data_IF_690422037119
#
_entry.id   IF_690422037119
#
_cell.length_a   1.000
_cell.length_b   1.000
_cell.length_c   1.000
_cell.angle_alpha   90.00
_cell.angle_beta   90.00
_cell.angle_gamma   90.00
#
_symmetry.space_group_name_H-M   'P 1'
#
loop_
_entity.id
_entity.type
_entity.pdbx_description
1 polymer ?
#
# COMPACT_ATOMS: atom_id res chain seq x y z
N UNK A 1 36.94 -5.40 -6.69
CA UNK A 1 35.31 -4.88 -7.15
C UNK A 1 35.30 -3.89 -6.51
N UNK A 2 35.30 -1.99 -6.68
CA UNK A 2 35.00 -1.49 -6.43
C UNK A 2 34.15 -0.45 -6.74
N UNK A 3 32.90 -1.00 -6.56
CA UNK A 3 31.44 -0.36 -6.97
C UNK A 3 31.93 1.43 -6.71
N UNK A 4 32.11 2.50 -7.92
CA UNK A 4 31.49 3.64 -7.28
C UNK A 4 30.58 3.56 -6.34
N UNK A 5 30.15 4.45 -5.36
CA UNK A 5 28.96 4.56 -4.65
C UNK A 5 28.38 5.19 -5.01
N UNK A 6 27.05 5.25 -6.29
CA UNK A 6 26.66 5.90 -6.52
C UNK A 6 24.91 5.82 -6.15
N UNK A 7 24.76 4.98 -4.68
CA UNK A 7 23.67 5.38 -4.13
C UNK A 7 22.92 6.04 -3.56
N UNK A 8 23.94 7.50 -3.94
CA UNK A 8 23.54 9.24 -3.04
C UNK A 8 22.84 9.36 -4.44
N UNK A 9 23.70 9.09 -6.11
CA UNK A 9 22.92 10.10 -6.53
C UNK A 9 22.13 9.18 -7.91
N UNK A 10 20.41 9.17 -8.36
CA UNK A 10 20.16 8.41 -9.39
C UNK A 10 20.21 9.67 -10.88
N UNK A 11 20.88 10.30 -10.45
CA UNK A 11 20.59 11.41 -11.96
C UNK A 11 21.86 12.65 -11.60
N UNK A 12 22.76 12.78 -12.38
CA UNK A 12 23.64 14.15 -12.48
C UNK A 12 23.77 15.32 -13.68
N UNK A 13 23.81 16.39 -13.22
CA UNK A 13 23.76 17.57 -14.56
C UNK A 13 25.02 18.41 -14.45
N UNK A 14 25.50 18.62 -15.78
CA UNK A 14 26.79 19.53 -16.10
C UNK A 14 26.45 20.68 -14.98
N UNK A 15 27.50 20.88 -14.23
CA UNK A 15 27.71 21.92 -13.73
C UNK A 15 27.99 23.83 -14.57
N UNK A 16 28.23 23.12 -15.35
CA UNK A 16 28.45 24.29 -16.71
C UNK A 16 28.69 23.47 -18.14
N UNK A 17 28.16 24.67 -19.04
CA UNK A 17 28.29 24.22 -20.52
C UNK A 17 29.47 25.68 -20.87
N UNK A 18 30.54 25.30 -21.37
CA UNK A 18 31.04 26.25 -21.49
C UNK A 18 30.30 26.64 -23.40
N UNK A 19 31.86 27.66 -23.73
CA UNK A 19 31.51 28.52 -25.11
C UNK A 19 31.19 27.64 -26.29
N UNK A 20 31.82 26.17 -26.29
CA UNK A 20 31.99 25.50 -27.49
C UNK A 20 31.01 24.40 -27.19
N UNK A 21 30.30 24.32 -26.04
CA UNK A 21 29.19 23.39 -26.31
C UNK A 21 29.38 22.11 -25.12
N UNK A 22 31.09 22.09 -24.55
CA UNK A 22 31.15 21.40 -23.95
C UNK A 22 30.67 21.01 -22.42
N UNK A 23 30.41 20.13 -22.00
CA UNK A 23 29.70 19.84 -20.79
C UNK A 23 30.50 19.63 -19.86
N UNK A 24 30.54 20.17 -18.66
CA UNK A 24 31.71 19.74 -17.68
C UNK A 24 30.82 19.48 -16.46
N UNK A 25 30.90 18.31 -15.51
CA UNK A 25 30.95 17.93 -14.05
C UNK A 25 31.33 17.53 -13.05
N UNK A 26 31.75 18.91 -12.23
CA UNK A 26 32.86 19.22 -11.33
C UNK A 26 32.82 17.80 -10.00
N UNK A 27 31.57 17.70 -9.55
CA UNK A 27 30.85 16.96 -8.33
C UNK A 27 30.95 15.58 -8.62
N UNK A 28 31.57 14.91 -9.87
CA UNK A 28 31.03 13.11 -10.31
C UNK A 28 32.10 12.47 -9.55
N UNK A 29 32.71 11.68 -8.27
CA UNK A 29 33.19 11.12 -7.52
C UNK A 29 33.85 10.12 -8.46
N UNK A 30 34.86 10.49 -9.56
CA UNK A 30 35.33 9.31 -10.18
C UNK A 30 36.62 8.33 -9.54
N UNK A 31 35.93 6.62 -9.57
CA UNK A 31 36.72 5.61 -8.60
C UNK A 31 38.29 5.72 -9.07
N UNK A 32 39.07 5.42 -8.01
CA UNK A 32 40.67 6.02 -8.45
C UNK A 32 41.31 4.54 -9.11
N UNK A 33 39.87 3.93 -8.99
CA UNK A 33 41.02 2.40 -9.10
C UNK A 33 41.06 1.82 -10.96
N UNK A 34 42.02 2.53 -11.75
CA UNK A 34 42.18 1.89 -13.29
C UNK A 34 41.87 0.80 -13.92
N UNK A 35 40.98 -0.36 -13.03
CA UNK A 35 40.78 -1.51 -13.34
C UNK A 35 38.95 -1.41 -13.45
N UNK A 36 38.32 -0.27 -13.53
CA UNK A 36 36.60 -0.86 -13.38
C UNK A 36 36.29 0.12 -14.96
N UNK A 37 35.33 -0.14 -15.31
CA UNK A 37 34.79 0.66 -16.57
C UNK A 37 33.41 1.31 -15.64
N UNK A 38 33.01 2.08 -15.87
CA UNK A 38 32.16 3.18 -15.28
C UNK A 38 31.65 3.04 -16.59
N UNK A 39 29.87 2.78 -16.51
CA UNK A 39 28.91 3.18 -17.65
C UNK A 39 28.24 3.87 -17.37
N UNK A 40 28.37 5.33 -18.00
CA UNK A 40 27.16 6.13 -18.14
C UNK A 40 26.53 6.20 -19.26
N UNK A 41 24.41 6.67 -18.40
CA UNK A 41 23.54 6.74 -20.06
C UNK A 41 23.50 8.55 -19.68
N UNK A 42 23.82 8.81 -20.82
CA UNK A 42 23.66 10.25 -21.62
C UNK A 42 21.40 10.59 -22.04
N UNK A 43 21.06 11.37 -21.10
CA UNK A 43 20.05 11.85 -21.48
C UNK A 43 20.10 13.24 -21.89
N UNK A 44 20.10 13.57 -23.33
CA UNK A 44 19.76 14.93 -23.68
C UNK A 44 18.25 15.56 -23.06
N UNK A 45 17.95 16.42 -22.50
CA UNK A 45 16.78 16.94 -22.27
C UNK A 45 16.63 17.97 -22.72
N UNK A 46 15.27 18.76 -23.00
CA UNK A 46 14.83 19.64 -23.71
C UNK A 46 15.22 20.94 -23.15
N UNK A 47 16.46 21.74 -21.97
CA UNK A 47 16.71 22.73 -21.40
C UNK A 47 15.80 22.63 -20.02
N UNK A 48 15.08 21.59 -19.88
CA UNK A 48 14.24 21.49 -18.07
C UNK A 48 13.65 20.01 -18.49
N UNK A 49 13.88 19.28 -17.15
CA UNK A 49 13.31 18.16 -16.59
C UNK A 49 12.70 18.25 -15.19
N UNK A 50 11.88 17.32 -15.11
CA UNK A 50 11.24 17.44 -13.90
C UNK A 50 11.15 15.82 -12.91
N UNK A 51 11.30 16.35 -11.53
CA UNK A 51 11.09 15.31 -10.70
C UNK A 51 9.90 15.52 -9.97
N UNK A 52 9.01 14.49 -9.72
CA UNK A 52 7.72 14.53 -9.20
C UNK A 52 8.37 13.62 -7.72
N UNK A 53 7.28 14.21 -7.09
CA UNK A 53 6.57 13.22 -6.00
C UNK A 53 5.34 13.58 -5.52
N UNK A 54 4.51 12.86 -5.65
CA UNK A 54 3.51 12.67 -4.99
C UNK A 54 2.98 12.54 -3.39
N UNK A 55 1.83 13.45 -2.73
CA UNK A 55 1.24 12.58 -2.06
C UNK A 55 -0.10 11.62 -2.03
N UNK A 56 0.08 10.93 -1.57
CA UNK A 56 -1.26 9.76 -1.48
C UNK A 56 -2.10 10.18 -1.22
N UNK A 57 -3.12 10.12 -2.43
CA UNK A 57 -4.52 10.76 -2.27
C UNK A 57 -4.76 9.88 -1.09
N UNK A 58 -6.13 10.39 -0.51
CA UNK A 58 -6.64 9.49 1.09
C UNK A 58 -7.88 9.90 0.06
N UNK A 59 -9.03 8.53 -0.05
CA UNK A 59 -10.22 8.75 0.00
C UNK A 59 -11.50 9.65 0.46
N UNK A 60 -10.65 10.39 1.28
CA UNK A 60 -11.17 11.67 2.22
C UNK A 60 -11.10 13.11 1.31
N UNK A 61 -12.21 13.55 1.37
CA UNK A 61 -12.07 15.03 -0.02
C UNK A 61 -11.08 15.69 0.38
N UNK A 62 -9.87 15.40 0.64
CA UNK A 62 -8.84 16.45 0.55
C UNK A 62 -8.07 17.02 -0.66
N UNK A 63 -7.42 17.53 -1.04
CA UNK A 63 -6.53 18.19 -2.83
C UNK A 63 -6.00 16.68 -2.77
N UNK A 64 -4.96 16.56 -3.74
CA UNK A 64 -3.91 16.33 -3.99
C UNK A 64 -2.95 16.90 -4.63
N UNK A 65 -2.07 16.37 -3.65
CA UNK A 65 -1.01 17.30 -3.64
C UNK A 65 0.43 16.96 -5.31
N UNK A 66 0.92 17.26 -5.65
CA UNK A 66 2.04 17.44 -6.19
C UNK A 66 3.20 18.10 -6.12
N UNK A 67 4.00 17.86 -5.17
CA UNK A 67 5.52 18.56 -5.43
C UNK A 67 6.15 18.11 -6.54
N UNK A 68 6.67 19.58 -7.38
CA UNK A 68 7.99 18.87 -7.91
C UNK A 68 9.10 19.60 -8.30
N UNK A 69 9.99 19.40 -8.40
CA UNK A 69 11.39 20.03 -8.23
C UNK A 69 12.21 19.66 -10.11
N UNK A 70 12.27 21.19 -10.70
CA UNK A 70 12.72 21.68 -11.74
C UNK A 70 13.69 21.29 -11.62
N UNK A 71 14.57 20.50 -12.95
CA UNK A 71 16.15 20.47 -13.15
C UNK A 71 16.46 21.44 -14.54
N UNK A 72 17.37 22.28 -13.64
CA UNK A 72 17.10 23.73 -15.29
C UNK A 72 17.06 24.99 -14.90
N UNK A 73 17.90 25.70 -15.33
CA UNK A 73 17.91 27.49 -15.08
C UNK A 73 16.98 28.20 -16.39
N UNK A 74 15.79 28.68 -15.82
CA UNK A 74 14.74 29.18 -16.45
C UNK A 74 13.79 29.68 -15.87
N UNK A 75 13.55 29.69 -14.70
CA UNK A 75 12.64 30.86 -14.00
C UNK A 75 12.47 32.65 -14.54
N UNK A 76 10.96 32.83 -14.55
CA UNK A 76 10.34 32.15 -14.17
C UNK A 76 9.51 30.61 -15.05
N UNK A 77 9.26 29.99 -14.00
CA UNK A 77 8.06 29.14 -14.93
C UNK A 77 6.74 28.98 -14.22
N UNK A 78 6.33 28.46 -15.81
CA UNK A 78 4.66 28.41 -15.99
C UNK A 78 4.05 26.61 -15.86
N UNK A 79 3.64 26.44 -14.75
CA UNK A 79 3.23 25.10 -14.59
C UNK A 79 1.76 24.98 -15.68
N UNK A 80 1.02 24.12 -16.18
CA UNK A 80 -0.72 23.65 -16.18
C UNK A 80 -0.45 22.45 -16.24
N UNK A 81 -1.60 22.23 -15.43
CA UNK A 81 -2.43 20.65 -15.68
C UNK A 81 -3.46 20.70 -16.09
N UNK A 82 -3.67 19.48 -17.09
CA UNK A 82 -4.50 18.82 -18.06
C UNK A 82 -5.10 17.83 -17.27
N UNK A 83 -6.54 17.57 -17.59
CA UNK A 83 -7.06 16.15 -16.85
C UNK A 83 -6.96 15.39 -18.04
N UNK A 84 -7.97 14.07 -17.70
CA UNK A 84 -7.92 13.21 -18.80
C UNK A 84 -8.59 13.52 -19.87
N UNK A 85 -9.46 14.53 -19.97
CA UNK A 85 -10.12 15.43 -21.07
C UNK A 85 -8.91 16.21 -22.12
N UNK A 86 -7.97 15.82 -21.48
CA UNK A 86 -7.10 17.47 -22.09
C UNK A 86 -7.73 18.77 -21.46
N UNK A 87 -8.85 18.74 -20.62
CA UNK A 87 -9.29 20.25 -19.95
C UNK A 87 -8.26 20.70 -19.38
N UNK A 88 -7.56 21.89 -18.82
CA UNK A 88 -6.69 22.94 -18.79
C UNK A 88 -7.53 23.03 -16.76
N UNK A 89 -6.81 22.75 -15.51
CA UNK A 89 -7.51 22.13 -14.60
C UNK A 89 -6.74 22.99 -13.65
N UNK A 90 -5.55 23.31 -13.78
CA UNK A 90 -4.55 24.37 -13.11
C UNK A 90 -3.86 24.79 -13.83
N UNK A 91 -3.46 25.96 -13.42
CA UNK A 91 -2.33 27.02 -13.53
C UNK A 91 -1.36 27.58 -12.93
N UNK A 92 -0.38 27.37 -12.57
CA UNK A 92 0.72 28.18 -11.76
C UNK A 92 1.65 28.82 -12.26
N UNK A 93 2.39 30.55 -11.58
CA UNK A 93 3.75 30.66 -11.88
C UNK A 93 4.70 30.66 -10.62
N UNK A 94 6.23 30.33 -10.96
CA UNK A 94 6.83 30.35 -9.71
C UNK A 94 7.94 30.54 -10.30
N UNK A 95 9.01 31.26 -9.49
CA UNK A 95 10.64 31.63 -9.80
C UNK A 95 11.05 30.80 -9.24
N UNK A 96 10.81 29.91 -8.01
CA UNK A 96 11.79 28.50 -7.50
C UNK A 96 11.86 27.23 -8.12
N UNK A 97 12.59 26.28 -8.13
CA UNK A 97 13.02 25.53 -8.88
C UNK A 97 11.84 24.06 -8.30
N UNK A 98 11.31 24.68 -7.30
CA UNK A 98 10.39 23.58 -6.39
C UNK A 98 8.66 24.26 -6.49
N UNK A 99 8.13 23.73 -6.63
CA UNK A 99 6.76 23.68 -6.36
C UNK A 99 5.87 23.03 -5.72
N UNK A 100 4.83 23.01 -5.65
CA UNK A 100 3.26 22.84 -4.80
C UNK A 100 2.02 22.60 -5.91
N UNK A 101 1.68 22.15 -6.37
CA UNK A 101 0.35 21.98 -6.73
C UNK A 101 -0.84 21.11 -6.00
N UNK A 102 -2.06 22.12 -6.03
CA UNK A 102 -3.26 21.06 -5.16
C UNK A 102 -4.34 20.72 -6.57
N UNK A 103 -4.61 19.73 -6.66
CA UNK A 103 -5.81 19.36 -7.33
C UNK A 103 -6.96 18.70 -6.47
N UNK A 104 -8.16 18.96 -6.92
CA UNK A 104 -9.44 19.09 -6.55
C UNK A 104 -9.75 17.63 -6.88
N UNK A 105 -9.62 17.13 -7.47
CA UNK A 105 -10.16 15.41 -7.83
C UNK A 105 -8.94 14.65 -7.84
N UNK A 106 -8.84 13.19 -7.96
CA UNK A 106 -8.45 12.18 -8.23
C UNK A 106 -8.19 12.25 -10.01
N UNK A 107 -7.09 11.52 -10.34
CA UNK A 107 -7.20 11.59 -11.58
C UNK A 107 -6.19 10.87 -12.74
N UNK A 108 -5.83 10.55 -13.67
CA UNK A 108 -4.79 11.04 -14.67
C UNK A 108 -4.48 12.45 -15.38
N UNK A 109 -3.42 13.11 -14.54
CA UNK A 109 -3.06 14.23 -15.45
C UNK A 109 -1.94 14.56 -16.17
N UNK A 110 -2.11 15.51 -16.88
CA UNK A 110 -0.67 15.85 -17.81
C UNK A 110 -0.70 17.06 -17.03
N UNK A 111 0.65 16.96 -16.36
CA UNK A 111 1.46 18.03 -16.07
C UNK A 111 2.60 18.83 -17.69
N UNK A 112 2.62 19.93 -18.08
CA UNK A 112 2.81 20.67 -18.91
C UNK A 112 3.52 21.86 -18.19
N UNK A 113 5.33 22.29 -17.80
CA UNK A 113 6.11 23.15 -17.49
C UNK A 113 6.66 23.83 -18.53
N UNK A 114 6.41 25.14 -18.50
CA UNK A 114 7.20 25.82 -19.59
C UNK A 114 8.34 27.08 -18.61
N UNK A 115 9.24 27.43 -19.42
CA UNK A 115 10.42 28.15 -19.07
C UNK A 115 10.24 29.14 -19.26
N UNK A 116 11.23 30.46 -19.20
CA UNK A 116 11.27 31.64 -19.40
C UNK A 116 11.80 31.56 -21.45
N UNK A 117 12.80 30.46 -21.09
CA UNK A 117 13.59 30.46 -22.50
C UNK A 117 12.53 29.47 -23.65
N UNK A 118 10.85 29.36 -23.42
CA UNK A 118 10.21 28.85 -23.74
C UNK A 118 10.34 26.79 -23.97
N UNK A 119 11.65 26.05 -23.31
CA UNK A 119 11.46 25.01 -23.12
C UNK A 119 10.43 24.45 -22.80
N UNK A 120 9.98 23.35 -22.82
CA UNK A 120 8.63 22.55 -22.20
C UNK A 120 9.46 21.14 -21.77
N UNK A 121 8.21 20.82 -20.78
CA UNK A 121 8.59 19.55 -20.33
C UNK A 121 7.06 19.01 -19.90
N UNK A 122 7.19 17.82 -20.47
CA UNK A 122 5.73 17.10 -20.08
C UNK A 122 5.85 15.76 -19.71
N UNK A 123 4.77 15.38 -18.97
CA UNK A 123 4.70 13.96 -17.76
C UNK A 123 3.55 13.92 -17.36
N UNK A 124 2.93 12.62 -17.42
CA UNK A 124 1.74 12.45 -17.35
C UNK A 124 1.94 11.73 -15.49
N UNK A 125 1.38 11.78 -14.82
CA UNK A 125 1.03 11.09 -13.68
C UNK A 125 0.89 9.93 -14.26
N UNK A 126 1.62 8.67 -13.56
CA UNK A 126 1.13 7.51 -13.52
C UNK A 126 0.24 7.00 -12.70
N UNK A 127 0.21 5.33 -12.65
CA UNK A 127 -0.64 5.36 -11.85
C UNK A 127 -0.60 5.51 -10.36
N UNK A 128 0.73 5.76 -9.63
CA UNK A 128 1.45 6.15 -8.48
C UNK A 128 0.79 7.57 -8.01
N UNK A 129 -0.34 8.07 -8.71
CA UNK A 129 -1.71 8.76 -8.29
C UNK A 129 -2.41 8.46 -7.62
N UNK A 130 -2.56 6.78 -7.60
CA UNK A 130 -3.93 6.29 -7.57
C UNK A 130 -3.53 5.31 -6.35
N UNK A 131 -2.57 5.64 -5.28
CA UNK A 131 -2.37 4.86 -3.82
C UNK A 131 -3.60 5.79 -2.55
N UNK A 132 -4.39 4.48 -3.02
CA UNK A 132 -5.55 4.66 -1.89
C UNK A 132 -5.44 4.32 -0.50
N UNK A 133 -5.15 4.89 0.43
CA UNK A 133 -5.53 4.86 1.49
C UNK A 133 -7.04 5.19 1.89
N UNK A 134 -8.15 3.66 1.92
CA UNK A 134 -9.18 4.37 2.58
C UNK A 134 -9.60 3.70 3.56
N UNK A 135 -9.95 3.25 4.64
CA UNK A 135 -10.45 3.66 5.95
C UNK A 135 -11.26 2.19 5.44
N UNK A 136 -11.24 0.97 5.84
CA UNK A 136 -12.30 -0.08 5.71
C UNK A 136 -13.60 0.10 6.21
N UNK A 137 -14.85 -0.38 5.59
CA UNK A 137 -16.32 0.05 5.23
C UNK A 137 -16.60 -1.15 5.79
N UNK A 138 -16.28 -2.87 5.87
CA UNK A 138 -16.69 -3.53 6.44
C UNK A 138 -15.75 -4.58 7.38
N UNK A 139 -16.42 -4.87 8.10
CA UNK A 139 -15.56 -6.70 8.95
C UNK A 139 -15.27 -7.24 8.08
N UNK A 140 -14.29 -8.55 8.54
CA UNK A 140 -13.83 -9.48 7.65
C UNK A 140 -14.37 -10.85 7.70
N UNK A 141 -15.76 -11.12 8.25
CA UNK A 141 -16.11 -11.74 8.68
C UNK A 141 -17.40 -11.89 9.54
N UNK A 142 -18.52 -12.41 8.90
CA UNK A 142 -19.99 -12.34 9.07
C UNK A 142 -20.39 -13.59 9.11
N UNK A 143 -21.83 -13.85 10.37
CA UNK A 143 -22.10 -15.42 10.68
C UNK A 143 -23.59 -15.13 10.65
N UNK A 144 -24.04 -16.21 9.48
CA UNK A 144 -25.40 -16.52 9.69
C UNK A 144 -26.02 -17.41 10.30
N UNK A 145 -26.79 -17.07 11.47
CA UNK A 145 -27.44 -17.56 12.48
C UNK A 145 -28.68 -17.33 12.18
N UNK A 146 -29.32 -18.85 11.87
CA UNK A 146 -30.69 -19.09 11.80
C UNK A 146 -31.33 -18.53 10.54
N UNK A 147 -31.23 -16.68 10.57
CA UNK A 147 -31.75 -15.69 9.68
C UNK A 147 -30.77 -15.34 8.51
N UNK A 148 -30.99 -14.72 7.26
CA UNK A 148 -29.80 -14.01 6.93
C UNK A 148 -29.68 -12.62 7.55
N UNK A 149 -28.29 -12.09 7.07
CA UNK A 149 -27.89 -11.51 7.73
C UNK A 149 -27.50 -9.89 6.85
N UNK A 150 -28.00 -8.75 7.61
CA UNK A 150 -27.82 -7.34 7.22
C UNK A 150 -26.64 -6.97 7.31
N UNK A 151 -26.15 -6.76 6.11
CA UNK A 151 -24.73 -6.34 6.43
C UNK A 151 -24.43 -4.87 5.76
N UNK A 152 -24.26 -3.57 6.35
CA UNK A 152 -24.45 -2.35 6.46
C UNK A 152 -22.31 -2.04 5.65
N UNK A 153 -22.41 -1.27 4.93
CA UNK A 153 -21.29 -0.65 4.96
C UNK A 153 -21.02 0.58 5.76
N UNK A 154 -20.03 0.63 6.93
CA UNK A 154 -19.84 1.39 7.20
C UNK A 154 -19.16 3.01 6.87
N UNK A 155 -19.59 4.33 6.89
CA UNK A 155 -19.13 5.21 6.38
C UNK A 155 -17.93 5.79 7.52
N UNK A 156 -16.52 5.61 6.87
CA UNK A 156 -15.35 6.51 8.06
C UNK A 156 -16.04 7.80 7.80
N UNK A 157 -15.47 8.52 9.04
CA UNK A 157 -15.90 9.90 9.46
C UNK A 157 -14.30 10.67 7.76
N UNK A 158 -15.16 11.75 6.99
CA UNK A 158 -14.42 11.70 5.94
C UNK A 158 -14.33 11.62 5.04
N UNK A 159 -15.10 10.09 5.17
CA UNK A 159 -15.12 9.31 3.33
C UNK A 159 -16.54 9.29 3.30
N UNK A 160 -17.26 10.03 2.23
CA UNK A 160 -18.69 9.97 2.10
C UNK A 160 -18.72 9.19 0.39
N UNK A 161 -19.49 7.66 1.13
CA UNK A 161 -19.70 7.01 -0.29
C UNK A 161 -20.63 7.11 -1.02
N UNK A 162 -20.91 7.30 -2.28
CA UNK A 162 -21.87 7.50 -3.38
C UNK A 162 -22.45 6.65 -3.88
N UNK A 163 -21.91 4.94 -4.35
CA UNK A 163 -22.43 4.09 -4.87
C UNK A 163 -21.69 2.71 -4.42
N UNK A 164 -22.88 1.53 -4.69
CA UNK A 164 -22.00 0.61 -3.92
C UNK A 164 -22.30 -0.59 -5.18
N UNK A 165 -21.65 -2.02 -4.59
CA UNK A 165 -22.11 -3.08 -5.63
C UNK A 165 -21.33 -4.09 -5.52
N UNK A 166 -22.19 -4.73 -4.89
CA UNK A 166 -21.96 -6.26 -3.97
C UNK A 166 -22.03 -7.46 -5.20
N UNK A 167 -21.10 -8.09 -4.67
CA UNK A 167 -20.60 -9.70 -5.80
C UNK A 167 -20.66 -10.90 -4.42
N UNK A 168 -21.04 -11.29 -5.13
CA UNK A 168 -21.34 -13.19 -4.69
C UNK A 168 -20.76 -13.68 -5.48
N UNK A 169 -19.07 -14.44 -5.01
CA UNK A 169 -18.56 -15.40 -6.36
C UNK A 169 -18.49 -14.56 -7.43
N UNK A 170 -18.14 -13.34 -7.51
CA UNK A 170 -18.07 -12.51 -8.84
C UNK A 170 -19.48 -12.19 -9.67
N UNK A 171 -20.34 -12.57 -9.13
CA UNK A 171 -21.47 -12.26 -9.42
C UNK A 171 -22.79 -11.19 -8.87
N UNK A 172 -22.89 -10.27 -9.69
CA UNK A 172 -23.55 -8.83 -8.65
C UNK A 172 -24.95 -9.42 -8.10
N UNK A 173 -25.12 -8.98 -6.95
CA UNK A 173 -26.15 -9.49 -6.11
C UNK A 173 -26.97 -8.09 -5.34
N UNK A 174 -25.77 -6.75 -5.44
CA UNK A 174 -26.75 -5.73 -4.84
C UNK A 174 -26.19 -4.28 -5.12
N UNK A 175 -26.75 -3.22 -5.20
CA UNK A 175 -26.19 -1.87 -5.73
C UNK A 175 -26.38 -0.96 -4.50
N UNK A 176 -27.42 -1.55 -3.25
CA UNK A 176 -27.89 -1.06 -1.81
C UNK A 176 -26.53 -0.28 -1.23
N UNK A 177 -26.91 0.40 -0.19
CA UNK A 177 -25.67 0.87 0.81
C UNK A 177 -25.60 -0.59 2.01
N UNK A 178 -26.36 -1.72 2.01
CA UNK A 178 -26.57 -2.37 2.44
C UNK A 178 -26.38 -4.01 1.58
N UNK A 179 -26.06 -5.26 2.97
CA UNK A 179 -26.27 -6.19 1.88
C UNK A 179 -27.34 -7.54 2.85
N UNK A 180 -28.37 -8.47 2.26
CA UNK A 180 -28.56 -9.15 2.98
C UNK A 180 -27.94 -10.24 2.42
N UNK A 181 -27.44 -11.13 3.10
CA UNK A 181 -26.48 -11.98 2.83
C UNK A 181 -27.48 -13.50 3.41
N UNK A 182 -27.71 -14.45 2.38
CA UNK A 182 -28.52 -15.57 2.59
C UNK A 182 -27.51 -16.85 2.51
N UNK A 183 -26.57 -16.71 2.16
CA UNK A 183 -25.34 -17.84 1.79
C UNK A 183 -24.46 -17.58 2.10
N UNK A 184 -23.63 -18.41 2.76
CA UNK A 184 -22.23 -18.87 2.89
C UNK A 184 -21.38 -18.61 1.55
N UNK A 185 -19.95 -18.31 2.02
CA UNK A 185 -18.57 -18.12 0.72
C UNK A 185 -18.43 -16.68 0.89
N UNK A 186 -17.71 -16.22 -0.09
CA UNK A 186 -16.79 -15.15 -0.60
C UNK A 186 -17.74 -13.95 -1.02
N UNK A 187 -17.69 -12.90 -0.39
CA UNK A 187 -18.39 -11.46 -0.89
C UNK A 187 -17.41 -10.50 -1.34
N UNK A 188 -17.88 -9.77 -2.31
CA UNK A 188 -16.63 -8.33 -2.36
C UNK A 188 -18.00 -7.23 -2.71
N UNK A 189 -17.68 -6.05 -2.06
CA UNK A 189 -17.97 -4.86 -2.11
C UNK A 189 -16.67 -3.84 -2.95
N UNK A 190 -17.25 -3.30 -4.02
CA UNK A 190 -16.83 -2.59 -4.37
C UNK A 190 -17.56 -1.17 -4.52
N UNK A 191 -17.18 0.15 -3.68
CA UNK A 191 -17.73 1.07 -3.73
C UNK A 191 -17.30 2.48 -4.53
N UNK A 192 -17.99 3.42 -4.73
CA UNK A 192 -17.33 4.81 -5.06
C UNK A 192 -17.30 5.57 -4.12
N UNK A 193 -16.36 6.50 -4.02
CA UNK A 193 -16.39 7.60 -2.75
C UNK A 193 -16.87 8.78 -3.40
N UNK A 194 -17.37 10.16 -3.06
CA UNK A 194 -17.58 11.44 -3.38
C UNK A 194 -16.46 11.96 -4.78
N UNK A 195 -15.26 11.95 -3.53
CA UNK A 195 -13.89 12.17 -4.41
C UNK A 195 -13.74 11.52 -5.50
N UNK A 196 -14.20 10.34 -5.78
CA UNK A 196 -14.14 9.29 -7.27
C UNK A 196 -13.49 8.45 -6.83
N UNK A 197 -12.82 7.81 -5.42
CA UNK A 197 -12.09 6.36 -5.77
C UNK A 197 -13.31 5.55 -5.70
N UNK A 198 -12.43 3.88 -6.47
CA UNK A 198 -13.15 3.20 -6.51
C UNK A 198 -12.74 2.36 -5.65
N UNK A 199 -12.81 1.52 -4.50
CA UNK A 199 -12.47 1.01 -3.75
C UNK A 199 -13.42 -0.81 -3.68
N UNK A 200 -12.34 -1.84 -3.47
CA UNK A 200 -12.66 -3.33 -3.59
C UNK A 200 -12.59 -3.58 -1.88
N UNK A 201 -13.41 -4.05 -1.24
CA UNK A 201 -13.10 -5.02 -0.33
C UNK A 201 -13.47 -6.46 -0.30
N UNK A 202 -12.88 -7.29 -0.10
CA UNK A 202 -13.02 -9.01 0.39
C UNK A 202 -13.88 -8.96 1.28
N UNK A 203 -14.94 -10.25 1.51
CA UNK A 203 -15.19 -11.03 2.99
C UNK A 203 -15.92 -11.99 2.68
N UNK A 204 -15.52 -12.67 4.02
CA UNK A 204 -16.49 -14.47 3.77
C UNK A 204 -17.91 -13.99 4.63
N UNK A 205 -18.76 -14.93 4.45
CA UNK A 205 -19.78 -15.19 5.06
C UNK A 205 -19.94 -16.53 5.75
N UNK A 206 -19.72 -16.86 7.05
CA UNK A 206 -20.14 -17.90 7.40
C UNK A 206 -21.37 -18.70 7.85
N UNK A 207 -21.63 -19.99 7.62
CA UNK A 207 -23.51 -20.49 8.06
C UNK A 207 -22.73 -21.30 9.42
N UNK A 208 -23.35 -21.10 10.55
CA UNK A 208 -23.43 -22.00 11.41
C UNK A 208 -24.22 -23.26 11.58
N UNK A 209 -24.94 -23.42 10.94
CA UNK A 209 -26.13 -24.33 10.67
C UNK A 209 -24.94 -25.73 10.89
N UNK A 210 -24.26 -25.72 9.73
CA UNK A 210 -23.23 -26.90 9.80
C UNK A 210 -22.46 -27.75 10.91
N UNK A 211 -22.78 -27.00 12.22
CA UNK A 211 -22.39 -27.92 13.12
C UNK A 211 -23.34 -28.88 13.59
N UNK A 212 -24.54 -29.21 13.05
CA UNK A 212 -25.73 -29.88 13.51
C UNK A 212 -25.92 -31.44 12.97
N UNK A 213 -24.92 -31.87 12.12
CA UNK A 213 -24.78 -33.07 11.67
C UNK A 213 -23.89 -34.09 11.53
N UNK A 214 -23.04 -34.91 12.70
CA UNK A 214 -22.42 -35.83 13.07
C UNK A 214 -22.00 -36.27 14.70
N UNK A 215 -22.96 -36.80 14.73
CA UNK A 215 -22.36 -37.25 16.67
C UNK A 215 -20.96 -37.56 16.76
N UNK A 216 -20.37 -37.01 17.85
CA UNK A 216 -19.40 -37.13 18.31
C UNK A 216 -18.86 -36.55 19.63
N UNK A 217 -19.07 -37.02 21.00
CA UNK A 217 -19.63 -36.27 22.14
C UNK A 217 -18.56 -35.29 22.65
N UNK A 218 -18.74 -33.80 22.55
CA UNK A 218 -18.33 -32.90 23.45
C UNK A 218 -18.88 -31.35 23.07
N UNK A 219 -20.48 -31.72 22.95
CA UNK A 219 -20.66 -30.40 23.33
C UNK A 219 -21.37 -29.62 24.68
N UNK A 220 -20.38 -29.79 25.97
CA UNK A 220 -20.87 -28.99 26.85
C UNK A 220 -20.03 -28.38 27.04
N UNK A 221 -19.64 -26.94 27.17
CA UNK A 221 -20.44 -25.59 27.83
C UNK A 221 -20.50 -24.58 27.09
N UNK A 222 -21.25 -24.05 26.77
CA UNK A 222 -21.56 -22.47 26.53
C UNK A 222 -21.46 -22.03 27.65
N UNK A 223 -19.90 -21.65 27.81
CA UNK A 223 -19.11 -20.00 28.45
C UNK A 223 -19.37 -19.03 27.56
N UNK A 224 -19.88 -17.75 27.91
CA UNK A 224 -20.38 -16.33 27.53
C UNK A 224 -19.05 -15.63 27.07
N UNK A 225 -17.85 -15.91 26.77
CA UNK A 225 -16.47 -15.72 26.62
C UNK A 225 -16.15 -15.44 25.31
N UNK A 226 -16.63 -15.58 24.57
CA UNK A 226 -16.49 -15.84 23.18
C UNK A 226 -16.77 -14.00 22.32
N UNK A 227 -16.31 -13.36 22.80
CA UNK A 227 -16.58 -11.57 22.41
C UNK A 227 -15.22 -11.29 22.93
N UNK A 228 -14.45 -11.39 21.50
CA UNK A 228 -13.16 -9.86 21.61
C UNK A 228 -12.13 -10.61 22.07
N UNK A 229 -11.32 -11.85 21.88
CA UNK A 229 -9.87 -11.69 22.06
C UNK A 229 -9.07 -11.46 21.07
N UNK A 230 -7.27 -10.57 20.84
CA UNK A 230 -6.76 -10.85 19.70
C UNK A 230 -6.47 -11.79 19.24
N UNK A 231 -7.20 -12.33 18.04
CA UNK A 231 -6.59 -13.74 17.65
C UNK A 231 -5.79 -14.06 16.43
N UNK A 232 -4.55 -14.29 16.96
CA UNK A 232 -3.19 -14.55 16.14
C UNK A 232 -3.65 -15.67 15.80
N UNK A 233 -4.04 -16.12 14.24
CA UNK A 233 -3.77 -17.63 13.67
C UNK A 233 -2.60 -17.55 12.69
N UNK A 234 -2.35 -19.00 12.67
CA UNK A 234 -1.34 -19.36 11.75
C UNK A 234 -1.61 -20.73 10.45
N UNK A 235 -1.70 -20.24 9.43
CA UNK A 235 -1.57 -21.28 8.56
C UNK A 235 -1.05 -21.08 7.20
N UNK A 236 -0.63 -22.03 6.38
CA UNK A 236 -1.17 -23.65 6.85
C UNK A 236 0.10 -23.45 7.76
N UNK A 237 0.66 -24.34 8.81
CA UNK A 237 2.02 -24.80 9.12
C UNK A 237 2.34 -24.92 8.03
N UNK A 238 3.74 -24.51 8.51
CA UNK A 238 4.94 -24.54 7.36
C UNK A 238 5.51 -25.75 6.95
N UNK A 239 5.45 -25.65 5.55
CA UNK A 239 5.77 -26.78 4.56
C UNK A 239 6.99 -26.20 3.71
N UNK A 240 7.82 -27.34 2.94
CA UNK A 240 9.09 -27.18 2.01
C UNK A 240 8.78 -26.18 0.74
N UNK A 241 9.79 -25.31 1.00
CA UNK A 241 9.25 -24.04 -0.38
C UNK A 241 7.88 -23.62 -0.56
N UNK A 242 7.40 -23.46 0.52
CA UNK A 242 5.79 -22.65 0.78
C UNK A 242 5.64 -21.39 1.80
N UNK A 243 5.36 -20.81 1.76
CA UNK A 243 4.93 -19.61 2.84
C UNK A 243 3.79 -20.34 3.82
N UNK A 244 4.31 -19.51 5.05
CA UNK A 244 3.12 -19.22 5.65
C UNK A 244 2.70 -18.44 5.78
N UNK A 245 1.61 -18.07 7.08
CA UNK A 245 0.90 -16.91 7.12
C UNK A 245 0.73 -16.78 8.54
N UNK A 246 0.56 -15.56 9.11
CA UNK A 246 0.35 -14.97 10.72
C UNK A 246 -0.70 -14.43 10.35
N UNK A 247 -2.08 -14.52 11.35
CA UNK A 247 -2.72 -13.33 10.77
C UNK A 247 -3.10 -12.60 12.21
N UNK A 248 -3.00 -11.56 12.62
CA UNK A 248 -3.06 -10.58 13.28
C UNK A 248 -4.92 -10.15 13.20
N UNK A 249 -5.36 -9.88 14.31
CA UNK A 249 -6.62 -9.19 14.22
C UNK A 249 -6.51 -8.17 15.81
N UNK A 250 -5.95 -7.10 15.83
CA UNK A 250 -6.20 -6.57 17.36
C UNK A 250 -7.14 -5.05 16.67
N UNK A 251 -8.09 -5.12 17.86
CA UNK A 251 -9.07 -3.34 17.68
C UNK A 251 -8.25 -2.15 17.88
N UNK A 252 -6.85 -2.48 18.11
CA UNK A 252 -6.56 -1.24 18.12
C UNK A 252 -5.44 -0.87 17.92
N UNK A 253 -4.51 -0.14 17.23
CA UNK A 253 -3.29 0.14 16.43
C UNK A 253 -2.37 -0.28 17.59
N UNK A 254 -1.61 -1.20 17.14
CA UNK A 254 -0.60 -1.82 18.51
C UNK A 254 0.82 -1.81 17.49
N UNK A 255 1.93 -2.05 18.16
CA UNK A 255 3.20 -2.68 18.33
C UNK A 255 3.16 -4.13 18.27
N UNK A 256 3.88 -5.02 17.43
CA UNK A 256 4.07 -6.47 17.51
C UNK A 256 5.14 -6.92 17.74
N UNK A 257 5.75 -7.46 18.29
CA UNK A 257 6.83 -8.19 18.40
C UNK A 257 6.82 -9.75 17.95
N UNK A 258 7.21 -9.86 16.63
CA UNK A 258 7.14 -11.66 16.18
C UNK A 258 8.58 -12.34 16.43
N UNK A 259 8.77 -13.16 17.33
CA UNK A 259 9.85 -13.92 17.46
C UNK A 259 9.25 -15.16 16.98
N UNK A 260 11.15 -15.78 16.54
CA UNK A 260 10.63 -17.82 15.82
C UNK A 260 11.91 -18.40 16.32
N UNK A 261 11.88 -18.82 17.34
CA UNK A 261 12.90 -20.04 17.86
C UNK A 261 13.16 -21.25 17.28
N UNK A 262 14.09 -21.88 17.26
CA UNK A 262 14.54 -23.10 17.26
C UNK A 262 14.01 -24.16 18.67
N UNK A 263 13.82 -25.19 18.53
CA UNK A 263 13.32 -25.81 19.55
C UNK A 263 15.50 -25.85 20.16
N UNK A 264 15.94 -25.46 19.92
CA UNK A 264 17.34 -25.51 20.53
C UNK A 264 17.59 -24.35 21.36
N UNK A 265 16.68 -23.29 21.11
CA UNK A 265 16.30 -22.17 21.59
C UNK A 265 16.88 -20.42 21.29
N UNK A 266 17.56 -20.95 19.63
CA UNK A 266 17.79 -20.35 18.52
C UNK A 266 16.97 -19.85 18.18
N UNK A 267 17.26 -18.03 18.30
CA UNK A 267 16.56 -17.04 18.16
C UNK A 267 16.78 -17.17 16.18
N UNK A 268 15.96 -17.53 15.48
CA UNK A 268 15.32 -17.61 14.14
C UNK A 268 15.30 -16.32 13.16
N UNK A 269 14.15 -15.52 13.66
CA UNK A 269 13.87 -14.40 13.10
C UNK A 269 12.87 -13.71 13.84
N UNK A 270 13.09 -12.50 13.83
CA UNK A 270 12.63 -11.75 14.83
C UNK A 270 12.48 -9.87 13.73
N UNK A 271 10.81 -9.98 13.89
CA UNK A 271 10.58 -8.09 13.39
C UNK A 271 9.51 -7.89 14.36
N UNK A 272 9.72 -6.41 14.12
CA UNK A 272 8.95 -5.48 15.19
C UNK A 272 7.91 -5.02 14.10
N UNK A 273 6.90 -4.77 14.35
CA UNK A 273 5.85 -3.97 13.16
C UNK A 273 5.36 -3.02 13.97
N UNK A 274 4.90 -1.69 13.86
CA UNK A 274 4.17 -0.81 14.35
C UNK A 274 2.61 -0.52 14.06
N UNK A 275 1.66 0.28 14.12
CA UNK A 275 0.38 0.54 14.11
C UNK A 275 -0.44 -0.49 13.17
N UNK A 276 0.01 -1.75 13.81
CA UNK A 276 -0.74 -2.92 13.54
C UNK A 276 -2.39 -3.14 13.98
N UNK A 277 -3.50 -2.93 12.97
CA UNK A 277 -4.39 -3.14 13.64
C UNK A 277 -4.86 -4.79 12.84
N UNK A 278 -4.55 -5.06 11.64
CA UNK A 278 -4.69 -5.85 11.18
C UNK A 278 -3.51 -6.09 10.02
N UNK A 279 -2.89 -7.28 10.14
CA UNK A 279 -2.16 -7.81 9.20
C UNK A 279 -1.80 -9.11 9.31
N UNK A 280 -1.61 -9.62 7.84
CA UNK A 280 -0.91 -10.93 7.66
C UNK A 280 0.59 -10.72 7.06
N UNK A 281 0.76 -11.41 8.25
CA UNK A 281 2.89 -11.45 7.71
C UNK A 281 3.05 -12.73 6.95
N UNK A 282 3.80 -12.94 6.10
CA UNK A 282 3.98 -13.70 5.32
C UNK A 282 5.63 -14.57 5.84
N UNK A 283 5.94 -15.80 6.20
CA UNK A 283 7.08 -16.30 6.71
C UNK A 283 7.22 -17.62 5.91
N UNK A 284 8.67 -17.61 5.60
CA UNK A 284 9.14 -19.00 5.25
C UNK A 284 10.26 -19.63 6.32
N UNK A 285 10.29 -20.68 6.76
CA UNK A 285 11.20 -21.15 7.41
C UNK A 285 12.12 -21.97 6.28
N UNK A 286 13.77 -22.24 6.34
CA UNK A 286 14.11 -23.01 5.50
C UNK A 286 15.08 -24.36 5.68
N UNK A 287 14.93 -24.76 7.10
CA UNK A 287 15.31 -26.60 7.81
C UNK A 287 14.08 -26.96 8.07
N UNK A 288 14.27 -28.32 7.81
CA UNK A 288 13.19 -28.96 8.45
C UNK A 288 13.21 -29.06 9.81
N UNK A 289 12.05 -28.70 10.83
CA UNK A 289 12.34 -29.10 11.99
C UNK A 289 11.05 -28.23 12.99
N UNK A 290 11.10 -28.35 14.09
CA UNK A 290 10.10 -27.53 15.37
C UNK A 290 10.55 -26.16 15.17
N UNK A 291 9.49 -24.93 15.70
CA UNK A 291 9.89 -24.05 15.67
C UNK A 291 8.78 -23.32 16.84
N UNK A 292 9.11 -22.77 17.89
CA UNK A 292 8.29 -21.96 18.34
C UNK A 292 8.17 -20.63 17.89
N UNK A 293 6.47 -20.09 17.49
CA UNK A 293 6.56 -18.80 17.11
C UNK A 293 5.70 -18.35 18.73
N UNK A 294 6.45 -16.68 18.68
CA UNK A 294 6.12 -15.88 19.77
C UNK A 294 5.71 -14.79 19.26
N UNK A 295 4.29 -14.11 19.90
CA UNK A 295 4.12 -12.86 19.19
C UNK A 295 3.52 -11.85 20.71
N UNK A 296 4.16 -11.18 20.82
CA UNK A 296 3.60 -10.28 21.88
C UNK A 296 3.14 -8.91 20.96
N UNK A 297 2.48 -8.55 21.60
CA UNK A 297 1.47 -7.29 21.56
C UNK A 297 1.67 -6.13 22.66
N UNK A 298 2.57 -5.03 22.65
CA UNK A 298 2.92 -3.86 23.30
C UNK A 298 3.59 -4.15 23.82
N UNK A 299 4.36 -5.39 24.26
CA UNK A 299 5.43 -5.42 25.11
C UNK A 299 4.81 -7.04 25.98
N UNK A 300 3.78 -7.44 25.75
CA UNK A 300 2.73 -8.21 26.27
C UNK A 300 2.55 -9.99 25.35
N UNK A 301 2.90 -11.15 26.30
CA UNK A 301 2.75 -12.25 25.35
C UNK A 301 1.34 -12.36 25.08
N UNK A 302 0.60 -12.59 24.00
CA UNK A 302 -0.59 -12.73 23.52
C UNK A 302 -0.46 -14.33 22.53
N UNK A 303 0.56 -14.55 21.99
CA UNK A 303 0.49 -15.71 21.46
C UNK A 303 1.59 -16.62 21.05
N UNK A 304 1.30 -17.84 21.74
CA UNK A 304 2.65 -18.85 21.31
C UNK A 304 2.09 -20.02 20.94
N UNK A 305 2.46 -20.78 19.45
CA UNK A 305 2.00 -21.84 18.96
C UNK A 305 3.27 -22.57 18.47
N UNK A 306 3.87 -24.05 18.15
CA UNK A 306 4.44 -24.71 17.59
C UNK A 306 4.30 -24.84 16.02
N UNK A 307 5.53 -24.33 14.97
CA UNK A 307 5.44 -24.68 14.08
C UNK A 307 6.34 -25.93 13.75
N UNK A 308 5.70 -26.67 12.95
CA UNK A 308 6.22 -28.06 12.34
C UNK A 308 6.37 -27.81 11.17
N UNK A 309 7.81 -27.93 10.43
CA UNK A 309 8.09 -28.00 9.28
C UNK A 309 8.38 -29.48 9.20
N UNK A 310 7.57 -29.55 8.23
CA UNK A 310 8.03 -31.84 7.32
C UNK A 310 9.13 -31.30 6.55
#
# INVERSE_FOLDING_TARGET
>A
SSRGDFSAFERVFPTTVDQDGNMIFKDIPWGSDALSTAVFTFALTSGIDLELRYQSASCSNEPVKIFGTILGDGAPYRAKVFDENDMLVEEQVFEQQSFELSLDKLGNYLLEIRDRNKNIVRQRSGEQLIAYSAPRVLDLDYWIVDQPIDIVAASPSGVDIVAYNWFFNNTPVSDDSYLTADKAGGYTLIYTTSGGCLLEESFYVFDKREDSGSGGEHATLLDESWILENEVKVFPNPLKGKDFYISFNNELPSELDLEIYSMDGVLIHKEKLFDIQKQVYTGELNNSGVYMLIVKINGELVYKTKLVRL
#
